data_IF_282107758459
#
_entry.id   IF_282107758459
#
_cell.length_a   1.000
_cell.length_b   1.000
_cell.length_c   1.000
_cell.angle_alpha   90.00
_cell.angle_beta   90.00
_cell.angle_gamma   90.00
#
_symmetry.space_group_name_H-M   'P 1'
#
loop_
_entity.id
_entity.type
_entity.pdbx_description
1 polymer ?
#
# COMPACT_ATOMS: atom_id res chain seq x y z
N UNK A 1 -24.63 -14.27 0.43
CA UNK A 1 -25.30 -12.79 1.66
C UNK A 1 -23.88 -12.50 1.43
N UNK A 2 -22.93 -12.95 2.57
CA UNK A 2 -21.46 -12.69 2.93
C UNK A 2 -20.55 -11.89 1.93
N UNK A 3 -20.02 -12.80 1.02
CA UNK A 3 -19.04 -12.03 -0.46
C UNK A 3 -19.20 -10.79 -0.67
N UNK A 4 -21.01 -10.89 -1.03
CA UNK A 4 -21.63 -9.50 -1.58
C UNK A 4 -21.50 -8.56 -1.00
N UNK A 5 -21.38 -8.64 0.76
CA UNK A 5 -21.08 -7.60 1.62
C UNK A 5 -20.00 -7.31 1.71
N UNK A 6 -18.84 -8.17 1.43
CA UNK A 6 -17.47 -8.11 1.32
C UNK A 6 -17.12 -7.06 -0.24
N UNK A 7 -17.69 -7.57 -1.21
CA UNK A 7 -17.46 -6.86 -2.03
C UNK A 7 -18.27 -5.17 -2.16
N UNK A 8 -18.92 -5.48 -1.73
CA UNK A 8 -19.68 -4.04 -1.55
C UNK A 8 -18.84 -2.97 -0.08
N UNK A 9 -18.19 -3.91 0.89
CA UNK A 9 -17.05 -2.62 1.88
C UNK A 9 -15.89 -2.16 1.12
N UNK A 10 -15.25 -3.68 0.21
CA UNK A 10 -13.81 -3.32 -0.80
C UNK A 10 -14.08 -2.59 -1.66
N UNK A 11 -15.38 -2.39 -2.82
CA UNK A 11 -15.71 -1.58 -3.96
C UNK A 11 -16.01 0.39 -2.89
N UNK A 12 -16.19 0.22 -1.59
CA UNK A 12 -16.25 1.50 -1.15
C UNK A 12 -15.02 1.67 -0.52
N UNK A 13 -14.13 1.10 -0.27
CA UNK A 13 -12.90 1.02 0.43
C UNK A 13 -11.70 1.85 -0.58
N UNK A 14 -11.54 2.93 -0.27
CA UNK A 14 -10.18 3.88 -1.31
C UNK A 14 -8.95 3.33 -1.44
N UNK A 15 -8.56 2.16 -1.14
CA UNK A 15 -7.29 1.05 -1.27
C UNK A 15 -8.28 0.11 -2.61
N UNK A 16 -9.12 -0.29 -1.47
CA UNK A 16 -10.12 -1.16 -2.67
C UNK A 16 -9.91 -0.47 -3.94
N UNK A 17 -10.89 0.57 -4.62
CA UNK A 17 -10.78 1.15 -5.86
C UNK A 17 -9.52 1.57 -6.38
N UNK A 18 -8.28 2.06 -5.43
CA UNK A 18 -7.34 2.45 -6.43
C UNK A 18 -6.68 1.21 -6.62
N UNK A 19 -6.65 -0.20 -5.93
CA UNK A 19 -6.24 -1.31 -6.39
C UNK A 19 -7.70 -1.94 -7.47
N UNK A 20 -8.12 -1.58 -7.85
CA UNK A 20 -8.95 -2.00 -8.95
C UNK A 20 -8.84 -1.13 -9.63
N UNK A 21 -8.62 -0.15 -9.92
CA UNK A 21 -8.03 1.19 -11.27
C UNK A 21 -7.07 0.41 -11.53
N UNK A 22 -5.73 -0.08 -10.28
CA UNK A 22 -4.53 -0.37 -11.12
C UNK A 22 -4.62 -1.87 -12.14
N UNK A 23 -5.12 -2.61 -11.31
CA UNK A 23 -5.89 -3.92 -12.57
C UNK A 23 -6.17 -3.58 -13.42
N UNK A 24 -7.10 -2.59 -13.88
CA UNK A 24 -7.67 -2.27 -15.05
C UNK A 24 -6.74 -1.75 -15.74
N UNK A 25 -5.58 -0.51 -15.23
CA UNK A 25 -5.35 0.02 -15.77
C UNK A 25 -3.75 -1.34 -16.34
N UNK A 26 -3.41 -2.21 -15.83
CA UNK A 26 -2.54 -3.28 -16.52
C UNK A 26 -2.94 -4.49 -17.12
N UNK A 27 -4.45 -4.11 -17.32
CA UNK A 27 -5.35 -4.83 -18.41
C UNK A 27 -5.34 -4.43 -19.18
N UNK A 28 -5.48 -3.21 -19.31
CA UNK A 28 -5.54 -1.93 -20.61
C UNK A 28 -4.11 -1.71 -21.27
N UNK A 29 -3.50 -1.71 -20.02
CA UNK A 29 -1.98 -2.07 -21.02
C UNK A 29 -1.51 -3.35 -21.74
N UNK A 30 -2.22 -4.63 -21.13
CA UNK A 30 -1.75 -5.66 -21.94
C UNK A 30 -2.74 -5.71 -23.17
N UNK A 31 -3.52 -5.34 -23.16
CA UNK A 31 -4.24 -5.41 -24.64
C UNK A 31 -4.13 -4.45 -25.57
N UNK A 32 -2.86 -2.83 -25.13
CA UNK A 32 -2.76 -2.28 -25.84
C UNK A 32 -1.38 -3.04 -26.89
N UNK A 33 -0.65 -3.93 -26.04
CA UNK A 33 0.36 -4.31 -26.50
C UNK A 33 0.48 -5.61 -27.34
N UNK A 34 -0.75 -6.20 -27.24
CA UNK A 34 -0.88 -7.79 -27.69
C UNK A 34 -2.01 -7.92 -28.65
N UNK A 35 -2.09 -7.98 -29.98
CA UNK A 35 -2.77 -7.83 -31.10
C UNK A 35 -4.06 -8.91 -30.94
N UNK A 36 -3.62 -10.12 -30.42
CA UNK A 36 -4.56 -11.06 -30.58
C UNK A 36 -5.49 -10.80 -29.11
N UNK A 37 -4.88 -10.00 -28.12
CA UNK A 37 -6.17 -9.48 -27.21
C UNK A 37 -7.04 -8.66 -27.72
N UNK A 38 -6.52 -7.80 -28.61
CA UNK A 38 -7.51 -6.79 -28.89
C UNK A 38 -8.56 -7.47 -30.06
N UNK A 39 -8.41 -8.63 -30.06
CA UNK A 39 -9.32 -9.57 -31.48
C UNK A 39 -10.21 -10.05 -30.61
N UNK A 40 -9.30 -10.77 -29.43
CA UNK A 40 -10.02 -11.11 -28.23
C UNK A 40 -11.63 -10.73 -27.46
N UNK A 41 -11.18 -9.19 -27.34
CA UNK A 41 -11.68 -8.31 -26.59
C UNK A 41 -12.84 -8.08 -27.90
N UNK A 42 -12.51 -8.15 -29.01
CA UNK A 42 -13.52 -7.65 -30.26
C UNK A 42 -14.74 -8.74 -30.26
N UNK A 43 -14.21 -10.17 -29.70
CA UNK A 43 -15.19 -10.72 -30.07
C UNK A 43 -16.01 -11.04 -28.41
N UNK A 44 -15.89 -10.52 -27.65
CA UNK A 44 -17.18 -10.02 -26.45
C UNK A 44 -17.97 -8.60 -26.71
N UNK A 45 -17.05 -7.76 -27.24
CA UNK A 45 -17.63 -5.98 -27.49
C UNK A 45 -17.91 -5.90 -29.06
N UNK A 46 -19.12 -6.21 -29.47
CA UNK A 46 -20.09 -6.73 -30.31
C UNK A 46 -19.87 -5.40 -30.95
N UNK A 47 -19.85 -5.11 -32.72
CA UNK A 47 -19.81 -4.69 -33.61
C UNK A 47 -19.58 -2.80 -33.80
N UNK A 48 -18.10 -2.29 -32.68
CA UNK A 48 -17.78 -1.69 -33.41
C UNK A 48 -16.14 -1.35 -33.89
N UNK A 49 -15.83 -0.50 -34.58
CA UNK A 49 -14.49 0.04 -35.39
C UNK A 49 -13.50 0.08 -34.28
N UNK A 50 -12.09 -0.75 -34.69
CA UNK A 50 -11.27 -0.89 -34.15
C UNK A 50 -10.38 0.37 -33.73
N UNK A 51 -10.35 0.81 -31.97
CA UNK A 51 -9.73 1.76 -31.64
C UNK A 51 -8.28 1.27 -32.05
N UNK A 52 -7.53 2.72 -32.14
CA UNK A 52 -6.03 2.70 -32.11
C UNK A 52 -5.11 2.49 -31.26
N UNK A 53 -4.25 1.93 -30.93
CA UNK A 53 -3.45 1.31 -30.31
C UNK A 53 -3.51 2.63 -29.19
N UNK A 54 -3.00 4.14 -29.92
CA UNK A 54 -3.29 5.16 -29.00
C UNK A 54 -4.18 5.80 -28.02
N UNK A 55 -5.65 4.88 -28.62
CA UNK A 55 -6.80 5.21 -27.79
C UNK A 55 -6.39 4.24 -26.48
N UNK A 56 -6.04 3.04 -26.16
CA UNK A 56 -5.71 2.49 -24.86
C UNK A 56 -4.12 2.64 -24.31
N UNK A 57 -3.44 3.22 -24.68
CA UNK A 57 -2.63 4.50 -23.92
C UNK A 57 -2.76 5.78 -23.49
N UNK A 58 -3.86 6.21 -24.19
CA UNK A 58 -4.84 7.51 -23.87
C UNK A 58 -5.99 6.82 -22.28
N UNK A 59 -6.27 5.97 -22.31
CA UNK A 59 -7.21 5.37 -21.51
C UNK A 59 -5.90 4.76 -19.69
N UNK A 60 -5.01 4.10 -20.51
CA UNK A 60 -4.15 3.88 -19.48
C UNK A 60 -3.51 5.12 -18.45
N UNK A 61 -3.26 6.53 -19.36
CA UNK A 61 -2.95 7.79 -19.09
C UNK A 61 -4.11 8.19 -17.99
N UNK A 62 -5.13 8.38 -18.81
CA UNK A 62 -5.92 9.05 -17.64
C UNK A 62 -6.62 7.92 -16.57
N UNK A 63 -6.37 6.69 -16.52
CA UNK A 63 -6.74 6.13 -15.63
C UNK A 63 -5.99 5.90 -14.63
N UNK A 64 -4.75 6.45 -14.85
CA UNK A 64 -3.17 6.65 -14.04
C UNK A 64 -3.60 7.67 -13.32
N UNK A 65 -4.37 9.14 -13.94
CA UNK A 65 -3.94 10.05 -13.47
C UNK A 65 -5.55 10.21 -12.41
N UNK A 66 -6.36 9.37 -12.68
CA UNK A 66 -7.64 8.95 -11.69
C UNK A 66 -6.85 8.34 -10.16
N UNK A 67 -5.81 7.51 -10.21
CA UNK A 67 -5.25 6.57 -9.49
C UNK A 67 -4.55 7.55 -8.76
N UNK A 68 -3.99 9.02 -9.30
CA UNK A 68 -3.18 9.81 -8.54
C UNK A 68 -4.17 10.51 -7.34
N UNK A 69 -5.36 10.76 -8.15
CA UNK A 69 -6.03 11.36 -7.63
C UNK A 69 -6.67 10.80 -6.11
N UNK A 70 -6.89 9.44 -6.54
CA UNK A 70 -7.28 8.92 -5.37
C UNK A 70 -6.52 8.93 -4.21
N UNK A 71 -5.45 9.56 -4.15
CA UNK A 71 -4.45 9.13 -3.61
C UNK A 71 -3.60 10.74 -2.93
N UNK A 72 -4.52 11.89 -3.68
CA UNK A 72 -3.93 12.85 -3.18
C UNK A 72 -3.42 13.25 -2.02
N UNK A 73 -3.84 12.98 -0.94
CA UNK A 73 -3.12 13.32 0.81
C UNK A 73 -3.01 11.97 1.36
N UNK A 74 -2.00 11.36 0.42
CA UNK A 74 -1.93 10.08 1.30
C UNK A 74 -0.47 9.86 1.60
N UNK A 75 0.11 11.18 1.25
CA UNK A 75 1.84 11.23 1.45
C UNK A 75 1.81 11.99 3.38
N UNK A 76 0.49 12.63 3.18
CA UNK A 76 0.41 13.08 5.12
C UNK A 76 0.42 11.58 5.92
N UNK A 77 -0.52 10.48 5.62
CA UNK A 77 -0.43 9.61 6.09
C UNK A 77 1.19 8.82 6.17
N UNK A 78 1.71 8.78 4.88
CA UNK A 78 3.46 7.92 4.86
C UNK A 78 4.28 9.22 5.75
N UNK A 79 4.24 10.35 6.09
CA UNK A 79 5.09 11.33 6.80
C UNK A 79 4.68 11.31 8.22
N UNK A 80 3.09 10.74 8.63
CA UNK A 80 2.70 10.73 9.98
C UNK A 80 3.47 9.15 10.16
N UNK A 81 2.80 8.54 9.33
CA UNK A 81 3.75 6.97 10.07
C UNK A 81 5.55 6.91 10.07
N UNK A 82 6.09 7.46 9.48
CA UNK A 82 7.23 8.14 9.50
C UNK A 82 8.15 8.69 10.99
N UNK A 83 6.96 9.88 11.56
CA UNK A 83 7.24 10.62 11.93
C UNK A 83 6.75 9.95 13.59
N UNK A 84 5.84 9.10 13.76
CA UNK A 84 4.65 8.57 14.58
C UNK A 84 6.37 7.38 15.31
N UNK A 85 6.78 6.88 14.46
CA UNK A 85 8.25 5.82 14.19
C UNK A 85 9.18 6.62 14.90
N UNK A 86 9.49 8.01 14.11
CA UNK A 86 10.81 8.49 14.82
C UNK A 86 10.64 8.91 16.36
N UNK A 87 9.67 9.33 16.53
CA UNK A 87 9.19 10.03 18.20
C UNK A 87 8.68 8.78 18.82
N UNK A 88 9.44 7.57 18.47
CA UNK A 88 9.12 6.97 19.49
C UNK A 88 10.41 6.31 20.10
N UNK A 89 11.17 7.46 19.81
CA UNK A 89 12.73 7.22 20.34
C UNK A 89 13.80 6.43 20.29
N UNK A 90 13.12 5.39 19.82
CA UNK A 90 14.10 3.93 19.82
C UNK A 90 15.07 3.66 17.95
N UNK A 91 15.63 4.19 17.89
CA UNK A 91 16.29 5.18 16.76
C UNK A 91 17.66 4.15 16.60
N UNK A 92 17.20 2.44 16.54
CA UNK A 92 18.12 1.38 15.94
C UNK A 92 18.21 1.33 14.33
N UNK A 93 18.84 1.24 14.10
CA UNK A 93 18.85 0.87 12.21
C UNK A 93 17.82 0.40 11.73
N UNK A 94 17.20 -0.38 11.87
CA UNK A 94 15.78 -1.20 11.31
C UNK A 94 14.72 -0.19 11.76
N UNK A 95 14.91 0.32 12.43
CA UNK A 95 13.58 1.65 12.45
C UNK A 95 14.04 3.00 11.86
N UNK A 96 15.47 3.05 11.65
CA UNK A 96 15.99 4.32 10.98
C UNK A 96 15.26 4.36 9.41
N UNK A 97 15.58 2.77 9.28
CA UNK A 97 15.34 2.45 7.63
C UNK A 97 13.66 2.61 7.34
N UNK A 98 12.96 2.38 8.43
CA UNK A 98 11.60 2.29 8.36
C UNK A 98 11.13 3.92 8.02
N UNK A 99 12.12 4.93 8.71
CA UNK A 99 11.53 6.31 8.68
C UNK A 99 11.51 6.85 7.51
N UNK A 100 13.25 6.56 6.96
CA UNK A 100 13.59 6.57 5.92
C UNK A 100 12.54 6.37 4.62
N UNK A 101 11.93 4.86 4.73
CA UNK A 101 11.13 4.41 3.39
C UNK A 101 9.60 4.83 3.55
N UNK A 102 9.38 5.33 4.93
CA UNK A 102 7.97 5.67 4.75
C UNK A 102 7.93 7.52 4.49
N UNK A 103 9.05 8.57 4.81
CA UNK A 103 9.32 9.68 4.48
C UNK A 103 9.27 9.50 2.80
N UNK A 104 10.15 8.90 2.41
CA UNK A 104 10.48 8.74 0.84
C UNK A 104 8.88 8.42 0.13
N UNK A 105 8.09 7.22 0.56
CA UNK A 105 7.12 7.43 0.20
C UNK A 105 5.95 8.77 0.18
N UNK A 106 6.58 9.54 1.11
CA UNK A 106 5.91 10.81 1.35
C UNK A 106 6.25 11.64 0.40
N UNK A 107 7.11 11.97 0.02
CA UNK A 107 7.80 12.60 -0.99
C UNK A 107 7.66 12.61 -2.13
N UNK A 108 7.41 10.47 -2.76
CA UNK A 108 6.81 10.35 -3.62
C UNK A 108 5.55 10.82 -4.02
N UNK A 109 4.80 10.67 -2.94
CA UNK A 109 3.43 10.76 -3.38
C UNK A 109 3.09 12.71 -3.25
N UNK A 110 3.78 13.65 -2.45
CA UNK A 110 3.80 14.98 -2.42
C UNK A 110 3.65 15.59 -3.75
N UNK A 111 4.97 14.63 -4.65
CA UNK A 111 5.27 15.20 -6.11
C UNK A 111 4.49 14.80 -6.61
N UNK A 112 3.74 13.60 -6.90
CA UNK A 112 2.79 13.27 -7.62
C UNK A 112 1.18 14.42 -7.21
N UNK A 113 1.05 14.86 -6.13
CA UNK A 113 -0.18 14.91 -6.02
C UNK A 113 0.46 16.66 -6.27
N UNK A 114 1.66 17.74 -6.31
CA UNK A 114 1.84 18.59 -6.71
C UNK A 114 1.88 18.93 -8.05
N UNK A 115 2.20 17.53 -8.89
CA UNK A 115 2.22 17.94 -10.15
C UNK A 115 0.95 17.06 -10.70
N UNK A 116 -0.48 17.31 -10.23
CA UNK A 116 -1.59 16.25 -10.59
C UNK A 116 -2.48 17.58 -11.67
N UNK A 117 -2.06 18.44 -11.16
CA UNK A 117 -2.78 19.96 -11.67
C UNK A 117 -3.24 20.02 -13.36
N UNK A 118 -1.45 20.21 -13.48
CA UNK A 118 -0.46 20.09 -14.88
C UNK A 118 -0.86 18.98 -15.71
N UNK A 119 -0.72 17.44 -14.97
CA UNK A 119 -1.17 16.58 -16.17
C UNK A 119 -2.49 16.04 -16.22
N UNK A 120 -3.59 17.40 -15.13
CA UNK A 120 -4.82 17.16 -15.95
C UNK A 120 -4.75 18.08 -17.64
N UNK A 121 -4.21 18.48 -17.93
CA UNK A 121 -3.76 19.01 -19.33
C UNK A 121 -4.80 20.12 -19.91
N UNK A 122 -5.42 21.03 -19.00
CA UNK A 122 -6.52 22.21 -18.56
C UNK A 122 -4.95 22.82 -19.00
N UNK A 123 -5.39 24.11 -20.63
CA UNK A 123 -4.87 25.27 -21.17
C UNK A 123 -4.84 26.01 -19.37
N UNK A 124 -3.35 26.67 -19.68
CA UNK A 124 -3.69 28.58 -18.83
C UNK A 124 -3.85 27.86 -17.57
N UNK A 125 -4.10 26.77 -16.80
CA UNK A 125 -3.99 26.19 -15.84
C UNK A 125 -3.07 25.23 -14.60
N UNK A 126 -1.87 25.18 -15.85
CA UNK A 126 -0.39 24.67 -15.96
C UNK A 126 0.38 25.65 -14.62
N UNK A 127 0.79 24.76 -13.38
CA UNK A 127 1.55 25.84 -12.58
C UNK A 127 2.94 25.57 -12.65
N UNK A 128 3.41 24.56 -13.01
CA UNK A 128 5.01 24.45 -13.42
C UNK A 128 5.19 24.11 -14.65
N UNK A 129 4.08 23.77 -15.85
CA UNK A 129 4.76 23.60 -17.45
C UNK A 129 5.43 22.38 -17.48
N UNK A 130 5.00 21.73 -18.93
CA UNK A 130 5.65 20.40 -19.20
C UNK A 130 6.95 19.80 -18.50
N UNK A 131 7.87 20.55 -19.26
CA UNK A 131 9.34 20.49 -18.66
C UNK A 131 9.50 20.71 -17.09
N UNK A 132 8.74 21.21 -16.34
CA UNK A 132 9.18 20.99 -14.87
C UNK A 132 8.38 20.17 -14.33
N UNK A 133 7.28 20.01 -14.85
CA UNK A 133 6.19 18.63 -14.31
C UNK A 133 6.65 17.23 -14.76
N UNK A 134 7.55 17.43 -16.01
CA UNK A 134 8.46 15.77 -16.23
C UNK A 134 9.25 15.81 -15.16
N UNK A 135 10.43 16.95 -14.99
CA UNK A 135 11.31 16.67 -14.37
C UNK A 135 10.62 16.03 -12.93
N UNK A 136 9.57 16.92 -11.86
CA UNK A 136 9.32 16.90 -10.95
C UNK A 136 8.75 14.89 -10.63
N UNK A 137 8.09 14.73 -11.85
CA UNK A 137 7.94 13.69 -11.87
C UNK A 137 8.78 12.25 -12.36
N UNK A 138 9.74 12.56 -12.41
CA UNK A 138 10.74 11.74 -12.57
C UNK A 138 11.53 11.77 -11.20
N UNK A 139 12.42 13.12 -10.66
CA UNK A 139 12.24 12.93 -9.06
C UNK A 139 11.69 12.04 -8.44
N UNK A 140 10.06 12.09 -8.72
CA UNK A 140 9.42 11.54 -7.25
C UNK A 140 9.56 9.79 -8.12
N UNK A 141 9.69 9.40 -9.03
CA UNK A 141 10.25 8.03 -9.42
C UNK A 141 11.62 7.78 -8.79
N UNK A 142 12.66 8.27 -8.48
CA UNK A 142 13.55 8.10 -7.69
C UNK A 142 13.11 7.54 -6.24
N UNK A 143 12.42 8.77 -5.65
CA UNK A 143 11.67 8.66 -4.02
C UNK A 143 11.13 6.95 -3.71
N UNK A 144 10.35 6.82 -4.52
CA UNK A 144 9.42 5.72 -4.79
C UNK A 144 10.41 4.36 -4.91
N UNK A 145 11.58 4.39 -6.25
CA UNK A 145 12.52 3.04 -6.15
C UNK A 145 13.44 3.33 -4.71
N UNK A 146 13.90 4.46 -4.29
CA UNK A 146 14.81 4.58 -3.09
C UNK A 146 13.63 3.36 -1.74
N UNK A 147 12.36 4.15 -1.59
CA UNK A 147 11.45 3.44 -0.23
C UNK A 147 11.21 2.05 -1.20
N UNK A 148 10.41 1.38 -1.96
CA UNK A 148 11.05 -0.08 -2.63
C UNK A 148 12.61 -0.82 -2.26
N UNK A 149 13.61 -0.40 -2.45
CA UNK A 149 14.83 -1.22 -2.23
C UNK A 149 14.87 -1.29 -0.87
N UNK A 150 14.42 -0.06 0.37
CA UNK A 150 14.44 -0.22 1.36
C UNK A 150 13.42 -1.32 2.00
N UNK A 151 12.31 -1.44 1.39
CA UNK A 151 11.10 -2.16 1.84
C UNK A 151 11.56 -3.48 1.58
N UNK A 152 11.87 -3.94 0.58
CA UNK A 152 12.57 -5.06 -0.30
C UNK A 152 13.57 -5.08 0.78
N UNK A 153 14.60 -4.91 1.18
CA UNK A 153 15.91 -4.71 1.83
C UNK A 153 15.80 -5.58 3.67
N UNK A 154 14.30 -4.52 4.13
CA UNK A 154 14.04 -4.80 5.42
C UNK A 154 13.08 -6.12 5.63
N UNK A 155 12.29 -6.41 3.88
CA UNK A 155 11.33 -7.43 4.03
C UNK A 155 12.37 -8.82 3.75
N UNK A 156 13.61 -8.93 3.29
CA UNK A 156 14.47 -9.70 2.61
C UNK A 156 15.55 -9.95 4.42
N UNK A 157 15.79 -9.17 4.83
CA UNK A 157 16.22 -9.20 6.16
C UNK A 157 15.35 -9.95 7.98
N UNK A 158 14.09 -9.68 7.51
CA UNK A 158 13.12 -10.17 8.22
C UNK A 158 12.95 -11.87 7.86
N UNK A 159 13.23 -11.99 6.84
CA UNK A 159 12.61 -13.36 5.83
C UNK A 159 13.63 -14.43 6.48
N UNK A 160 14.94 -13.70 6.52
CA UNK A 160 16.50 -14.60 6.53
C UNK A 160 16.47 -14.53 7.99
N UNK A 161 16.11 -13.90 9.14
CA UNK A 161 15.56 -13.68 10.18
C UNK A 161 15.14 -15.11 10.88
N UNK A 162 13.41 -14.86 10.25
CA UNK A 162 12.54 -16.38 10.78
C UNK A 162 13.39 -17.79 9.95
N UNK A 163 14.03 -17.55 8.80
CA UNK A 163 14.51 -18.97 8.53
C UNK A 163 16.15 -19.19 9.23
N UNK A 164 16.71 -18.72 9.32
CA UNK A 164 17.77 -18.78 9.96
C UNK A 164 17.20 -19.13 11.82
N UNK A 165 16.37 -18.64 12.62
CA UNK A 165 16.01 -19.30 13.70
C UNK A 165 15.00 -20.33 13.89
N UNK A 166 14.54 -20.79 12.75
CA UNK A 166 13.79 -22.38 12.57
C UNK A 166 15.00 -23.78 12.36
N UNK A 167 16.17 -23.22 11.89
CA UNK A 167 17.67 -24.06 11.65
C UNK A 167 18.21 -24.09 12.68
N UNK A 168 18.08 -23.50 13.92
CA UNK A 168 18.80 -24.02 15.52
C UNK A 168 17.44 -25.14 16.42
N UNK A 169 17.76 -25.91 16.68
CA UNK A 169 16.75 -26.56 17.39
C UNK A 169 16.91 -26.34 18.51
N UNK A 170 15.70 -26.80 19.60
CA UNK A 170 16.02 -26.01 21.05
C UNK A 170 17.08 -27.11 21.63
N UNK A 171 17.86 -26.00 22.51
CA UNK A 171 18.84 -26.61 23.88
C UNK A 171 18.74 -25.92 25.38
N UNK A 172 17.09 -26.61 25.62
CA UNK A 172 17.08 -26.23 27.03
C UNK A 172 15.71 -27.13 27.45
N UNK A 173 16.20 -28.16 28.17
CA UNK A 173 14.68 -28.93 28.52
C UNK A 173 13.59 -28.24 29.33
N UNK A 174 12.67 -28.97 29.39
CA UNK A 174 11.58 -29.42 30.28
C UNK A 174 11.04 -28.76 31.30
N UNK A 175 10.00 -29.36 31.88
CA UNK A 175 9.60 -28.81 33.10
C UNK A 175 8.81 -27.14 33.35
N UNK A 176 7.64 -26.85 33.96
CA UNK A 176 7.19 -28.19 34.78
C UNK A 176 5.64 -27.45 34.90
N UNK A 177 4.08 -27.54 35.26
CA UNK A 177 3.15 -27.47 35.14
C UNK A 177 2.57 -27.82 36.24
N UNK A 178 1.55 -26.69 37.09
CA UNK A 178 0.84 -27.30 38.01
C UNK A 178 0.16 -26.09 38.54
N UNK A 179 -1.05 -25.73 38.69
CA UNK A 179 -1.30 -24.64 40.05
C UNK A 179 -1.71 -23.50 39.35
N UNK A 180 -2.86 -23.22 39.24
CA UNK A 180 -4.23 -22.24 39.82
C UNK A 180 -4.31 -22.02 41.22
N UNK A 181 -4.08 -21.02 41.96
CA UNK A 181 -5.10 -20.46 42.57
C UNK A 181 -5.12 -19.17 43.43
N UNK A 182 -5.75 -18.13 43.10
CA UNK A 182 -6.42 -17.23 43.88
C UNK A 182 -6.05 -16.10 44.78
N UNK A 183 -6.88 -15.03 45.65
CA UNK A 183 -6.61 -13.70 46.22
C UNK A 183 -5.75 -12.38 45.25
N UNK A 184 -6.24 -11.65 45.25
CA UNK A 184 -7.21 -10.95 45.60
C UNK A 184 -7.04 -9.85 46.72
N UNK A 185 -6.89 -8.48 46.52
CA UNK A 185 -7.41 -7.44 48.11
C UNK A 185 -6.06 -6.82 48.31
N UNK A 186 -5.35 -5.70 48.75
CA UNK A 186 -6.04 -4.68 48.48
C UNK A 186 -5.90 -3.41 47.75
N UNK A 187 -6.75 -2.32 47.36
CA UNK A 187 -7.27 -1.30 48.17
C UNK A 187 -6.10 -0.05 48.68
N UNK A 188 -6.56 1.51 48.56
CA UNK A 188 -6.93 1.65 48.02
C UNK A 188 -6.45 3.09 47.32
N UNK A 189 -6.83 4.49 47.66
CA UNK A 189 -7.51 5.95 48.46
C UNK A 189 -7.79 6.85 47.58
N UNK A 190 -9.06 7.99 47.66
CA UNK A 190 -9.15 9.38 47.41
C UNK A 190 -9.42 9.10 45.87
N UNK A 191 -10.39 10.26 45.78
CA UNK A 191 -11.52 10.98 46.04
C UNK A 191 -11.02 12.62 46.25
N UNK A 192 -12.26 12.92 45.58
CA UNK A 192 -13.11 13.13 45.23
C UNK A 192 -13.83 15.04 44.39
N UNK A 193 -15.00 14.93 44.09
CA UNK A 193 -16.24 14.75 44.14
C UNK A 193 -17.24 15.08 42.93
N UNK A 194 -18.96 15.14 42.91
CA UNK A 194 -19.53 15.66 42.17
C UNK A 194 -19.55 17.07 41.95
N UNK A 195 -20.25 17.55 40.55
CA UNK A 195 -21.30 18.34 40.18
C UNK A 195 -21.60 18.01 38.92
N UNK A 196 -23.19 18.11 37.96
CA UNK A 196 -23.72 17.97 37.21
C UNK A 196 -23.99 19.23 36.69
N UNK A 197 -23.87 19.36 34.55
CA UNK A 197 -25.36 18.92 33.99
C UNK A 197 -24.65 19.43 32.68
N UNK A 198 -25.60 18.82 31.85
CA UNK A 198 -26.11 18.66 30.63
C UNK A 198 -25.28 19.33 28.98
N UNK A 199 -25.33 19.10 27.76
CA UNK A 199 -25.01 19.46 26.86
C UNK A 199 -24.15 20.19 26.47
N UNK A 200 -23.16 20.02 25.11
CA UNK A 200 -23.09 20.70 23.82
C UNK A 200 -22.74 19.18 23.02
N UNK A 201 -22.73 19.36 21.62
CA UNK A 201 -22.79 17.75 20.54
C UNK A 201 -21.39 18.49 20.02
N UNK A 202 -20.20 17.28 19.59
CA UNK A 202 -19.50 17.18 18.76
C UNK A 202 -19.09 15.62 18.07
N UNK A 203 -18.47 15.90 16.84
CA UNK A 203 -18.83 14.90 16.01
C UNK A 203 -17.74 13.61 16.37
N UNK A 204 -18.14 12.27 16.00
CA UNK A 204 -17.55 11.20 15.82
C UNK A 204 -16.46 11.28 14.78
N UNK A 205 -14.93 10.88 15.30
CA UNK A 205 -13.92 10.73 13.81
C UNK A 205 -14.25 9.14 13.18
N UNK A 206 -14.17 9.21 12.43
CA UNK A 206 -14.23 7.95 11.56
C UNK A 206 -12.90 7.30 11.83
N UNK A 207 -12.65 6.17 11.49
CA UNK A 207 -11.14 5.41 12.00
C UNK A 207 -10.90 4.77 10.36
N UNK A 208 -10.17 6.02 9.82
CA UNK A 208 -9.59 5.69 8.28
C UNK A 208 -8.35 4.73 8.51
N UNK A 209 -8.50 3.85 7.74
CA UNK A 209 -7.70 2.48 7.39
C UNK A 209 -5.93 2.48 8.02
N UNK A 210 -6.13 1.66 8.67
CA UNK A 210 -4.75 0.87 9.33
C UNK A 210 -4.38 0.20 7.86
N UNK A 211 -3.38 0.30 6.77
CA UNK A 211 -2.26 -0.52 6.52
C UNK A 211 -1.88 -0.91 7.65
N UNK A 212 -1.81 -2.17 7.14
CA UNK A 212 -0.79 -3.46 8.32
C UNK A 212 0.59 -3.10 8.40
N UNK A 213 0.83 -1.77 8.65
CA UNK A 213 2.07 -1.76 9.27
C UNK A 213 2.21 -2.85 10.14
N UNK A 214 2.69 -4.42 10.11
CA UNK A 214 3.17 -5.30 11.19
C UNK A 214 4.75 -4.45 12.25
N UNK A 215 4.23 -3.91 13.12
CA UNK A 215 4.79 -3.12 14.49
C UNK A 215 6.09 -4.46 14.59
N UNK A 216 7.04 -3.68 14.58
CA UNK A 216 8.39 -3.81 14.48
C UNK A 216 8.33 -4.89 16.50
N UNK A 217 7.70 -5.74 16.53
CA UNK A 217 7.89 -6.10 18.52
C UNK A 217 7.80 -8.19 17.88
N UNK A 218 9.05 -8.63 17.86
CA UNK A 218 9.22 -10.13 17.73
C UNK A 218 7.82 -10.89 18.45
N UNK A 219 6.62 -11.70 17.70
CA UNK A 219 5.98 -12.22 18.39
C UNK A 219 6.38 -13.33 17.70
N UNK A 220 6.21 -14.77 18.83
CA UNK A 220 6.83 -15.97 18.56
C UNK A 220 5.65 -16.27 17.25
N UNK A 221 5.94 -17.38 16.78
CA UNK A 221 4.51 -17.67 15.55
C UNK A 221 4.28 -16.88 14.39
N UNK A 222 5.20 -16.15 14.03
CA UNK A 222 4.95 -15.44 12.35
C UNK A 222 4.62 -16.35 11.43
N UNK A 223 4.17 -16.44 10.43
CA UNK A 223 4.12 -17.10 9.47
C UNK A 223 4.94 -16.47 7.84
N UNK A 224 5.66 -17.62 7.54
CA UNK A 224 6.35 -17.56 6.16
C UNK A 224 5.41 -16.39 5.22
N UNK A 225 4.54 -16.86 4.77
CA UNK A 225 3.82 -16.49 3.86
C UNK A 225 3.40 -15.15 3.68
N UNK A 226 3.01 -14.07 4.36
CA UNK A 226 2.92 -12.55 4.09
C UNK A 226 4.09 -12.38 3.98
N UNK A 227 5.20 -12.54 4.48
CA UNK A 227 6.54 -12.14 4.25
C UNK A 227 7.09 -12.08 2.63
N UNK A 228 6.62 -13.28 2.34
CA UNK A 228 7.44 -13.27 1.20
C UNK A 228 6.25 -13.24 0.19
N UNK A 229 4.69 -12.76 0.39
CA UNK A 229 3.71 -12.14 -0.87
C UNK A 229 4.78 -10.75 -0.42
N UNK A 230 4.42 -9.99 -0.03
CA UNK A 230 5.21 -8.79 0.53
C UNK A 230 6.71 -8.47 -0.48
N UNK A 231 7.58 -9.33 -0.29
CA UNK A 231 8.66 -9.68 -0.78
C UNK A 231 8.65 -9.70 -2.52
N UNK A 232 7.54 -10.35 -2.89
CA UNK A 232 7.10 -10.07 -4.29
C UNK A 232 6.59 -9.06 -4.70
N UNK A 233 5.16 -8.89 -4.16
CA UNK A 233 5.21 -7.56 -4.10
C UNK A 233 5.81 -6.63 -4.52
N UNK A 234 6.97 -6.25 -3.41
CA UNK A 234 7.65 -4.85 -3.53
C UNK A 234 9.21 -5.36 -4.74
N UNK A 235 9.51 -6.51 -5.01
CA UNK A 235 10.38 -6.57 -6.60
C UNK A 235 9.19 -6.09 -7.40
N UNK A 236 7.99 -7.22 -7.63
CA UNK A 236 7.39 -6.34 -8.92
C UNK A 236 7.03 -5.18 -9.32
N UNK A 237 6.93 -4.57 -7.87
CA UNK A 237 6.62 -2.90 -7.88
C UNK A 237 8.04 -1.97 -8.52
N UNK A 238 9.11 -2.49 -7.96
CA UNK A 238 10.56 -2.16 -8.22
C UNK A 238 10.62 -1.79 -9.53
N UNK A 239 9.70 -2.95 -10.92
CA UNK A 239 10.02 -3.03 -12.22
C UNK A 239 9.47 -1.35 -12.34
N UNK A 240 8.29 -1.01 -12.39
CA UNK A 240 7.82 0.27 -12.30
C UNK A 240 8.74 1.70 -12.22
N UNK A 241 9.16 1.82 -11.23
CA UNK A 241 9.76 3.14 -11.07
C UNK A 241 11.44 3.06 -11.83
N UNK A 242 11.99 1.68 -11.53
CA UNK A 242 13.61 1.39 -12.59
C UNK A 242 13.14 1.77 -13.68
N UNK A 243 12.51 1.60 -14.94
CA UNK A 243 12.23 1.39 -16.14
C UNK A 243 11.56 3.13 -16.42
N UNK A 244 10.96 3.77 -15.32
CA UNK A 244 10.59 4.80 -15.51
C UNK A 244 12.27 6.04 -15.39
N UNK A 245 13.08 5.42 -14.50
CA UNK A 245 14.16 6.27 -14.36
C UNK A 245 15.50 6.06 -14.99
N UNK A 246 14.93 5.01 -16.17
CA UNK A 246 15.90 4.63 -17.22
C UNK A 246 16.70 3.83 -16.73
N UNK A 247 17.08 3.02 -15.44
CA UNK A 247 18.07 2.17 -14.71
C UNK A 247 18.32 0.92 -15.43
N UNK A 248 17.01 0.21 -15.51
CA UNK A 248 16.70 -1.19 -16.56
C UNK A 248 15.67 -0.80 -17.59
N UNK A 249 16.23 -1.05 -18.58
CA UNK A 249 15.47 -1.22 -19.95
C UNK A 249 14.65 -2.49 -20.02
N UNK A 250 13.09 -2.39 -19.96
CA UNK A 250 12.40 -2.80 -19.49
C UNK A 250 10.76 -2.99 -20.41
N UNK A 251 10.44 -4.16 -20.94
CA UNK A 251 9.24 -4.53 -22.08
C UNK A 251 8.22 -3.78 -21.47
N UNK A 252 6.96 -2.82 -21.90
CA UNK A 252 5.97 -2.20 -21.42
C UNK A 252 4.87 -3.54 -20.75
N UNK A 253 5.05 -5.20 -21.46
CA UNK A 253 4.38 -6.13 -21.20
C UNK A 253 4.88 -6.82 -20.07
N UNK A 254 5.96 -6.62 -20.01
CA UNK A 254 6.76 -7.23 -18.86
C UNK A 254 6.37 -6.39 -17.26
N UNK A 255 6.41 -4.99 -17.58
CA UNK A 255 6.20 -3.54 -16.92
C UNK A 255 4.32 -4.13 -16.54
N UNK A 256 3.55 -4.28 -17.29
CA UNK A 256 2.24 -4.73 -17.24
C UNK A 256 1.83 -6.02 -16.37
N UNK A 257 2.09 -6.86 -16.61
CA UNK A 257 2.80 -8.28 -16.15
C UNK A 257 3.10 -8.12 -14.79
N UNK A 258 4.18 -7.69 -14.39
CA UNK A 258 4.52 -7.43 -12.73
C UNK A 258 3.61 -6.15 -11.90
N UNK A 259 2.85 -5.31 -12.63
CA UNK A 259 1.93 -4.44 -12.04
C UNK A 259 0.77 -5.36 -11.95
N UNK A 260 0.23 -6.58 -12.71
CA UNK A 260 -0.85 -7.12 -12.17
C UNK A 260 -0.80 -8.07 -11.39
N UNK A 261 0.13 -8.80 -11.01
CA UNK A 261 1.08 -9.79 -9.78
C UNK A 261 1.13 -9.00 -8.35
N UNK A 262 1.73 -7.83 -8.58
CA UNK A 262 1.68 -7.19 -7.04
C UNK A 262 0.19 -6.72 -7.18
N UNK A 263 -0.47 -6.16 -7.79
CA UNK A 263 -2.11 -5.55 -7.54
C UNK A 263 -2.82 -6.97 -7.35
N UNK A 264 -2.52 -8.11 -7.70
CA UNK A 264 -3.15 -8.89 -7.07
C UNK A 264 -3.25 -9.69 -5.71
N UNK A 265 -1.67 -9.40 -5.51
CA UNK A 265 -1.27 -9.68 -4.11
C UNK A 265 -1.60 -8.85 -3.31
N UNK A 266 -1.65 -7.61 -3.44
CA UNK A 266 -1.82 -6.40 -2.66
C UNK A 266 -3.87 -6.05 -2.41
N UNK A 267 -4.26 -6.34 -3.18
CA UNK A 267 -5.55 -6.01 -3.79
C UNK A 267 -6.75 -7.13 -2.54
N UNK A 268 -5.83 -8.21 -2.50
CA UNK A 268 -6.33 -9.76 -1.77
C UNK A 268 -6.29 -9.54 -0.22
N UNK A 269 -4.56 -9.00 -0.19
CA UNK A 269 -4.58 -8.12 1.58
C UNK A 269 -5.63 -7.39 1.96
N UNK A 270 -6.48 -6.67 0.76
CA UNK A 270 -7.17 -5.45 1.48
C UNK A 270 -8.43 -6.05 1.42
N UNK A 271 -8.86 -7.21 0.42
CA UNK A 271 -10.04 -8.00 0.38
C UNK A 271 -9.92 -8.77 1.52
N UNK A 272 -9.22 -9.54 2.59
CA UNK A 272 -8.98 -9.83 3.63
C UNK A 272 -9.02 -9.32 4.46
N UNK A 273 -8.35 -7.78 4.81
CA UNK A 273 -8.57 -7.08 5.41
C UNK A 273 -10.73 -6.57 6.15
N UNK A 274 -11.01 -5.95 4.54
CA UNK A 274 -12.44 -5.68 4.51
C UNK A 274 -13.38 -6.91 5.22
N UNK A 275 -13.05 -8.29 4.50
CA UNK A 275 -13.31 -9.68 5.24
C UNK A 275 -13.15 -9.78 6.83
N UNK A 276 -11.99 -9.40 7.72
CA UNK A 276 -12.16 -9.28 8.68
C UNK A 276 -12.91 -8.36 9.71
N UNK A 277 -13.38 -7.36 9.11
CA UNK A 277 -13.73 -6.04 9.75
C UNK A 277 -15.04 -6.16 9.57
N UNK A 278 -16.16 -6.58 8.73
CA UNK A 278 -17.11 -7.02 9.07
C UNK A 278 -17.63 -8.54 10.12
N UNK A 279 -16.46 -8.94 10.01
CA UNK A 279 -17.09 -9.85 11.43
C UNK A 279 -17.04 -9.20 12.87
N UNK A 280 -16.11 -8.03 13.24
CA UNK A 280 -16.14 -7.34 14.34
C UNK A 280 -17.22 -6.22 14.45
N UNK A 281 -18.08 -5.84 13.66
CA UNK A 281 -19.05 -5.10 13.79
C UNK A 281 -20.81 -5.75 12.97
#
# INVERSE_FOLDING_TARGET
MTLLRQFIVFGTDNAGIERSLRFVQALVSLIATYPALQVAAQLHLTSISVPPPASFLLLRSKINLTRRLLRFFRFLDQFKLGWDVYASGLLDFDTLLDVLCKTSLGVFGMLETATLLDLLEIDQLQIFGPEQTASLNYQAQYFWLTALCISLFRSATRLLRILGNQVAPSSSSINEKERDAQKENDFQDRDSALTKNDDESAPKKPNEIQVETSNGQTKSGESVSPVVLKLISDAMDLLLPASAVRLIQVDSEVIAVAMLISTAVTANGVWARCGRDMRRG
#
